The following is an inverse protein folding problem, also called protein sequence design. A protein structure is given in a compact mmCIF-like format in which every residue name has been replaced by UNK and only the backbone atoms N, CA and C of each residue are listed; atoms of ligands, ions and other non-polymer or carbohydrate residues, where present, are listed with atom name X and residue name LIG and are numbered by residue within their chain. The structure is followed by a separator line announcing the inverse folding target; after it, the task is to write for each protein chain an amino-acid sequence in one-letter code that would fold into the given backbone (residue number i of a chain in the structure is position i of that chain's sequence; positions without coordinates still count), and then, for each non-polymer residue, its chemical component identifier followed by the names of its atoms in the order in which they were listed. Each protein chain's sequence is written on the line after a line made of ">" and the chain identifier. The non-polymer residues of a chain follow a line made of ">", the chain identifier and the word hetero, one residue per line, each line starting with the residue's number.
data_IF_716933500165
#
_entry.id   IF_716933500165
#
_cell.length_a   1.000
_cell.length_b   1.000
_cell.length_c   1.000
_cell.angle_alpha   90.00
_cell.angle_beta   90.00
_cell.angle_gamma   90.00
#
_symmetry.space_group_name_H-M   'P 1'
#
loop_
_entity.id
_entity.type
_entity.pdbx_description
1 polymer ?
#
# COMPACT_ATOMS: atom_id res chain seq x y z
N UNK A 1 1.93 30.29 -1.56
CA UNK A 1 1.39 29.73 -2.30
C UNK A 1 2.67 28.69 -3.32
N UNK A 2 2.80 27.57 -3.25
CA UNK A 2 3.38 26.81 -4.30
C UNK A 2 2.76 25.08 -4.23
N UNK A 3 2.01 24.56 -5.32
CA UNK A 3 1.21 23.30 -5.29
C UNK A 3 1.88 22.69 -6.54
N UNK A 4 2.42 21.52 -6.47
CA UNK A 4 3.22 21.05 -7.29
C UNK A 4 3.04 19.34 -7.06
N UNK A 5 1.60 19.06 -8.13
CA UNK A 5 1.43 17.81 -8.38
C UNK A 5 1.28 17.43 -9.44
N UNK A 6 3.02 16.61 -9.73
CA UNK A 6 3.04 16.03 -10.80
C UNK A 6 2.23 14.47 -10.37
N UNK A 7 1.11 14.15 -10.70
CA UNK A 7 0.11 12.72 -11.10
C UNK A 7 0.71 12.32 -12.60
N UNK A 8 1.95 11.62 -12.47
CA UNK A 8 2.26 11.03 -13.72
C UNK A 8 1.42 9.58 -13.15
N UNK A 9 0.52 9.63 -13.96
CA UNK A 9 -0.10 7.98 -14.96
C UNK A 9 0.53 7.45 -15.71
N UNK A 10 0.97 6.32 -15.24
CA UNK A 10 1.32 5.26 -15.74
C UNK A 10 0.44 3.86 -15.51
N UNK A 11 -0.36 3.82 -16.56
CA UNK A 11 -1.49 2.53 -16.57
C UNK A 11 -0.63 1.35 -17.36
N UNK A 12 0.29 0.73 -16.15
CA UNK A 12 0.89 -0.36 -16.72
C UNK A 12 -0.13 -1.92 -16.55
N UNK A 13 -0.16 -2.85 -17.31
CA UNK A 13 -0.47 -3.69 -17.59
C UNK A 13 0.31 -4.75 -15.95
N UNK A 14 -0.59 -5.98 -15.83
CA UNK A 14 -0.25 -6.04 -14.45
C UNK A 14 0.63 -7.28 -14.74
N UNK A 15 2.21 -6.37 -14.93
CA UNK A 15 3.63 -7.17 -14.34
C UNK A 15 2.96 -7.41 -12.55
N UNK A 16 3.57 -8.49 -12.70
CA UNK A 16 2.90 -9.13 -10.96
C UNK A 16 4.33 -8.48 -10.08
N UNK A 17 4.20 -7.35 -10.02
CA UNK A 17 5.19 -6.22 -9.11
C UNK A 17 4.77 -6.27 -7.92
N UNK A 18 5.23 -7.01 -7.86
CA UNK A 18 6.16 -7.66 -6.01
C UNK A 18 5.62 -6.30 -4.94
N UNK A 19 5.24 -6.62 -3.51
CA UNK A 19 5.25 -5.67 -2.48
C UNK A 19 6.37 -4.95 -2.35
N UNK A 20 6.36 -3.34 -2.72
CA UNK A 20 7.74 -2.69 -2.01
C UNK A 20 8.09 -3.32 -1.22
N UNK A 21 9.06 -3.81 -0.85
CA UNK A 21 10.02 -4.34 0.58
C UNK A 21 10.69 -3.05 1.56
N UNK A 22 11.03 -1.80 0.72
CA UNK A 22 11.50 -0.50 1.55
C UNK A 22 10.63 -0.30 2.39
N UNK A 23 11.61 -0.46 3.80
CA UNK A 23 11.03 0.30 5.17
C UNK A 23 9.80 1.65 4.78
N UNK A 24 8.97 1.63 5.62
CA UNK A 24 8.07 2.64 5.20
C UNK A 24 7.06 2.86 4.20
N UNK A 25 7.87 1.78 3.24
CA UNK A 25 6.57 2.12 2.05
C UNK A 25 4.96 1.67 2.39
N UNK A 26 4.63 2.76 1.37
CA UNK A 26 3.11 2.73 1.64
C UNK A 26 2.62 2.50 -0.16
N UNK A 27 1.11 1.73 0.43
CA UNK A 27 0.37 1.25 -0.76
C UNK A 27 -0.89 1.71 -0.45
N UNK A 28 -2.17 1.45 -1.47
CA UNK A 28 -3.35 1.70 -1.14
C UNK A 28 -4.26 0.37 -1.21
N UNK A 29 -5.26 0.25 -0.67
CA UNK A 29 -6.07 -1.62 -0.97
C UNK A 29 -7.15 -0.89 -0.56
N UNK A 30 -8.46 -0.90 -1.31
CA UNK A 30 -9.46 -0.64 -0.84
C UNK A 30 -10.02 0.83 -0.47
N UNK A 31 -8.90 1.43 -0.83
CA UNK A 31 -9.45 3.09 -0.50
C UNK A 31 -8.78 3.63 1.01
N UNK A 32 -7.78 2.72 1.12
CA UNK A 32 -7.38 2.88 2.44
C UNK A 32 -5.67 2.61 2.13
N UNK A 33 -4.82 3.47 2.99
CA UNK A 33 -3.39 3.89 2.74
C UNK A 33 -3.07 2.20 4.08
N UNK A 34 -1.73 1.82 3.59
CA UNK A 34 -1.41 0.73 4.39
C UNK A 34 0.42 1.27 4.45
N UNK A 35 1.09 0.80 5.34
CA UNK A 35 2.49 1.19 5.40
C UNK A 35 2.86 -0.04 6.28
N UNK A 36 3.90 -0.36 4.81
CA UNK A 36 5.12 -1.59 5.38
C UNK A 36 5.76 -1.53 6.63
N UNK A 37 5.69 -2.13 7.64
CA UNK A 37 6.08 -1.95 9.15
C UNK A 37 7.20 -3.48 9.34
N UNK A 38 8.36 -3.41 9.89
CA UNK A 38 9.12 -4.55 10.34
C UNK A 38 9.05 -4.77 11.61
N UNK A 39 8.30 -5.78 11.90
CA UNK A 39 8.41 -5.85 13.42
C UNK A 39 9.09 -7.40 14.21
N UNK A 40 9.77 -7.10 14.68
CA UNK A 40 10.70 -8.93 15.30
C UNK A 40 11.05 -9.59 13.61
N UNK A 41 11.46 -8.97 13.14
CA UNK A 41 11.98 -9.64 11.35
C UNK A 41 10.82 -9.82 10.32
N UNK A 42 9.68 -9.70 10.95
CA UNK A 42 8.45 -9.72 10.35
C UNK A 42 8.02 -8.56 9.10
N UNK A 43 7.86 -8.71 8.39
CA UNK A 43 6.85 -7.67 7.58
C UNK A 43 5.74 -7.42 7.60
N UNK A 44 4.83 -6.73 7.97
CA UNK A 44 2.92 -6.20 8.16
C UNK A 44 2.94 -5.22 7.27
N UNK A 45 1.98 -4.77 6.84
CA UNK A 45 1.12 -3.94 6.41
C UNK A 45 -0.11 -3.13 7.40
N UNK A 46 0.44 -1.99 7.77
CA UNK A 46 -0.49 -1.83 8.82
C UNK A 46 -1.19 -0.14 8.28
N UNK A 47 -2.57 -0.17 8.45
CA UNK A 47 -3.49 0.40 8.31
C UNK A 47 -4.93 0.75 8.77
N UNK A 48 -6.13 1.09 8.33
CA UNK A 48 -7.41 1.03 8.57
C UNK A 48 -8.44 0.21 7.36
N UNK A 49 -9.35 -0.41 8.34
CA UNK A 49 -10.28 -0.97 7.44
C UNK A 49 -11.39 0.06 7.48
N UNK A 50 -12.58 -0.01 6.10
CA UNK A 50 -14.23 1.11 6.21
C UNK A 50 -14.15 1.62 7.41
N UNK A 51 -14.12 1.07 8.11
CA UNK A 51 -15.19 1.47 9.68
C UNK A 51 -13.63 2.51 10.75
N UNK A 52 -12.93 2.61 10.00
CA UNK A 52 -11.65 3.02 10.44
C UNK A 52 -10.91 2.33 11.55
N UNK A 53 -11.04 0.96 11.65
CA UNK A 53 -10.49 0.21 12.88
C UNK A 53 -8.79 0.10 12.32
N UNK A 54 -7.74 -0.05 13.30
CA UNK A 54 -6.93 -0.88 13.12
C UNK A 54 -6.54 -2.03 12.75
N UNK A 55 -5.54 -2.01 11.07
CA UNK A 55 -5.32 -3.43 10.33
C UNK A 55 -4.34 -3.94 10.21
N UNK A 56 -3.41 -5.00 10.57
CA UNK A 56 -2.33 -5.45 10.33
C UNK A 56 -2.66 -6.80 9.12
N UNK A 57 -2.43 -6.73 7.91
CA UNK A 57 -2.41 -7.22 6.92
C UNK A 57 -1.02 -8.12 6.94
N UNK A 58 -1.03 -9.67 6.36
CA UNK A 58 0.42 -10.29 5.60
C UNK A 58 0.32 -9.53 4.01
N UNK A 59 1.89 -9.94 3.69
CA UNK A 59 2.23 -9.76 2.30
C UNK A 59 1.00 -10.68 1.36
N UNK A 60 0.54 -12.09 1.44
CA UNK A 60 -0.14 -12.49 1.12
C UNK A 60 -1.36 -12.00 1.01
N UNK A 61 -1.94 -11.41 2.09
CA UNK A 61 -3.40 -10.68 2.35
C UNK A 61 -3.57 -9.48 1.05
N UNK A 62 -2.04 -8.67 1.27
CA UNK A 62 -2.65 -7.37 0.41
C UNK A 62 -2.61 -7.91 -1.13
N UNK A 63 -1.77 -8.93 -1.58
CA UNK A 63 -2.11 -9.62 -2.50
C UNK A 63 -3.09 -9.96 -3.17
N UNK A 64 -3.69 -11.00 -1.91
CA UNK A 64 -5.54 -11.10 -2.81
C UNK A 64 -6.24 -10.29 -2.67
N UNK A 65 -6.29 -9.18 -1.60
CA UNK A 65 -6.98 -7.63 -1.48
C UNK A 65 -6.49 -6.86 -3.03
N UNK A 66 -5.76 -6.97 -3.59
CA UNK A 66 -5.59 -6.38 -4.88
C UNK A 66 -4.85 -4.85 -3.81
N UNK A 67 -4.28 -4.33 -4.31
CA UNK A 67 -3.39 -2.95 -3.70
C UNK A 67 -2.96 -2.00 -5.33
N UNK A 68 -2.35 -0.51 -4.98
CA UNK A 68 -1.38 0.54 -5.95
C UNK A 68 -0.92 1.08 -5.29
N UNK A 69 0.36 1.42 -5.73
CA UNK A 69 1.28 2.71 -5.40
C UNK A 69 0.79 3.70 -5.11
N UNK A 70 -0.55 4.67 -5.95
CA UNK A 70 -1.26 5.35 -5.68
C UNK A 70 -2.90 5.39 -5.61
N UNK A 71 -3.26 6.10 -4.05
CA UNK A 71 -4.83 6.36 -4.33
C UNK A 71 -5.41 6.56 -5.76
N UNK A 72 -6.41 5.49 -6.06
CA UNK A 72 -6.95 5.25 -7.29
C UNK A 72 -8.66 6.53 -6.67
#
# INVERSE_FOLDING_TARGET
>A
MSTTRSASTMESEPETVGLPTAPCSVVWSKGHAYVLERRNGRAHWTGVDDRGRPQSLSNADLLRRGWTHTRS
#
